data_IF_378606906066
#
_entry.id   IF_378606906066
#
_cell.length_a   1.000
_cell.length_b   1.000
_cell.length_c   1.000
_cell.angle_alpha   90.00
_cell.angle_beta   90.00
_cell.angle_gamma   90.00
#
_symmetry.space_group_name_H-M   'P 1'
#
loop_
_entity.id
_entity.type
_entity.pdbx_description
1 polymer ?
#
# COMPACT_ATOMS: atom_id res chain seq x y z
N UNK A 1 1.45 -7.25 -3.92
CA UNK A 1 1.66 -5.71 -4.16
C UNK A 1 0.24 -5.45 -4.70
N UNK A 2 0.39 -3.71 -3.65
CA UNK A 2 -1.63 -3.03 -3.99
C UNK A 2 -1.13 -1.68 -4.45
N UNK A 3 -1.89 -1.48 -5.99
CA UNK A 3 -2.17 -0.78 -6.21
C UNK A 3 -3.02 0.85 -6.38
N UNK A 4 -3.23 1.63 -6.69
CA UNK A 4 -4.65 2.63 -7.01
C UNK A 4 -5.69 1.71 -7.48
N UNK A 5 -5.91 1.21 -8.01
CA UNK A 5 -6.66 0.36 -8.58
C UNK A 5 -7.44 -0.62 -8.21
N UNK A 6 -6.79 -1.57 -7.47
CA UNK A 6 -7.09 -2.17 -5.85
C UNK A 6 -7.75 -2.07 -5.42
N UNK A 7 -7.07 -0.93 -4.63
CA UNK A 7 -7.67 0.00 -3.77
C UNK A 7 -9.45 0.33 -4.14
N UNK A 8 -9.37 0.68 -5.08
CA UNK A 8 -10.83 1.10 -5.94
C UNK A 8 -11.66 0.09 -6.00
N UNK A 9 -11.12 -1.26 -6.18
CA UNK A 9 -12.06 -2.59 -6.50
C UNK A 9 -12.13 -3.20 -4.75
N UNK A 10 -11.86 -2.44 -3.81
CA UNK A 10 -12.10 -2.68 -2.44
C UNK A 10 -12.91 -1.76 -1.90
N UNK A 11 -13.71 -1.10 -2.58
CA UNK A 11 -14.62 0.16 -2.47
C UNK A 11 -13.84 1.61 -2.17
N UNK A 12 -12.74 1.81 -2.10
CA UNK A 12 -12.20 3.07 -1.50
C UNK A 12 -12.57 3.75 -2.93
N UNK A 13 -12.80 5.03 -2.53
CA UNK A 13 -13.02 6.11 -3.52
C UNK A 13 -11.77 6.78 -4.24
N UNK A 14 -11.60 7.19 -5.36
CA UNK A 14 -10.21 6.87 -6.48
C UNK A 14 -9.34 8.48 -5.48
N UNK A 15 -9.62 9.28 -4.71
CA UNK A 15 -9.07 10.38 -4.30
C UNK A 15 -8.58 9.22 -2.48
N UNK A 16 -8.91 8.64 -2.02
CA UNK A 16 -9.02 7.77 -0.73
C UNK A 16 -7.59 6.71 -1.30
N UNK A 17 -8.23 6.30 -2.46
CA UNK A 17 -7.09 5.11 -2.78
C UNK A 17 -5.58 6.06 -3.32
N UNK A 18 -5.56 6.95 -4.24
CA UNK A 18 -4.72 7.94 -4.20
C UNK A 18 -3.79 8.20 -2.92
N UNK A 19 -4.72 8.69 -1.66
CA UNK A 19 -4.07 9.18 -0.66
C UNK A 19 -3.14 7.38 0.32
N UNK A 20 -3.97 6.65 0.18
CA UNK A 20 -3.17 5.58 0.48
C UNK A 20 -1.93 4.93 0.21
N UNK A 21 -1.92 5.45 -1.35
CA UNK A 21 -0.56 4.84 -1.89
C UNK A 21 0.42 5.80 -1.44
N UNK A 22 -0.30 7.28 -1.29
CA UNK A 22 1.17 8.05 -0.88
C UNK A 22 1.71 8.14 0.37
N UNK A 23 0.59 7.57 1.13
CA UNK A 23 1.02 7.79 2.87
C UNK A 23 2.11 6.11 2.63
N UNK A 24 1.66 5.22 1.97
CA UNK A 24 2.44 3.86 1.97
C UNK A 24 3.44 3.89 1.46
N UNK A 25 3.73 5.08 0.07
CA UNK A 25 4.90 5.43 -0.28
C UNK A 25 5.98 5.94 0.65
N UNK A 26 5.48 6.79 1.68
CA UNK A 26 6.42 7.89 3.01
C UNK A 26 6.46 6.75 3.70
N UNK A 27 5.70 5.77 4.25
CA UNK A 27 5.77 4.71 5.09
C UNK A 27 7.14 3.67 5.04
N UNK A 28 7.21 3.26 3.33
CA UNK A 28 8.20 2.59 2.98
C UNK A 28 9.62 3.37 3.10
N UNK A 29 9.34 4.76 2.38
CA UNK A 29 10.74 5.70 2.23
C UNK A 29 11.17 5.55 4.42
N UNK A 30 10.33 5.98 4.61
CA UNK A 30 10.84 5.91 6.47
C UNK A 30 11.15 4.63 6.88
N UNK A 31 10.91 3.70 6.52
CA UNK A 31 11.52 2.37 6.53
C UNK A 31 12.99 1.71 6.30
N UNK A 32 13.33 2.56 5.24
CA UNK A 32 14.66 2.58 4.94
C UNK A 32 14.72 2.03 3.01
N UNK A 33 13.06 1.91 2.54
CA UNK A 33 13.05 1.38 1.41
C UNK A 33 12.94 2.35 0.03
N UNK A 34 14.32 3.30 -0.20
CA UNK A 34 14.38 4.57 -0.72
C UNK A 34 13.37 4.22 -2.48
N UNK A 35 13.32 2.75 -2.90
CA UNK A 35 12.70 2.85 -4.07
C UNK A 35 11.62 3.14 -4.49
N UNK A 36 11.12 3.40 -3.31
CA UNK A 36 9.31 4.09 -2.85
C UNK A 36 9.63 5.27 -3.02
N UNK A 37 10.38 6.20 -3.25
CA UNK A 37 10.32 7.79 -2.87
C UNK A 37 10.01 8.12 -4.19
N UNK A 38 10.54 7.16 -5.22
CA UNK A 38 10.23 7.27 -7.06
C UNK A 38 8.95 7.65 -7.71
N UNK A 39 8.65 8.61 -8.17
CA UNK A 39 7.01 9.11 -8.63
C UNK A 39 7.00 8.19 -9.74
N UNK A 40 7.93 7.13 -10.64
CA UNK A 40 7.52 6.22 -11.26
C UNK A 40 6.70 4.72 -10.77
N UNK A 41 6.95 4.53 -9.27
CA UNK A 41 6.50 3.90 -8.73
C UNK A 41 5.22 3.73 -8.55
N UNK A 42 4.17 3.01 -8.85
CA UNK A 42 2.54 3.51 -8.32
C UNK A 42 2.29 1.90 -7.62
N UNK A 43 2.92 1.01 -7.36
CA UNK A 43 2.70 0.07 -6.60
C UNK A 43 3.05 0.44 -5.28
N UNK A 44 2.46 -0.51 -4.28
CA UNK A 44 2.65 -0.56 -2.94
C UNK A 44 3.21 -2.27 -2.47
N UNK A 45 3.45 -2.33 -1.29
CA UNK A 45 3.25 -3.85 -0.28
C UNK A 45 2.00 -3.44 0.03
N UNK A 46 1.14 -4.76 0.32
CA UNK A 46 0.14 -4.95 1.12
C UNK A 46 0.13 -4.84 2.67
N UNK A 47 1.16 -5.26 3.17
CA UNK A 47 1.71 -4.98 4.35
C UNK A 47 1.61 -3.31 4.70
N UNK A 48 1.86 -2.71 3.56
CA UNK A 48 2.57 -0.90 4.22
C UNK A 48 0.94 -0.31 4.00
N UNK A 49 0.19 -1.18 3.15
CA UNK A 49 -0.71 -0.53 2.84
C UNK A 49 -2.00 -0.87 4.34
N UNK A 50 -1.75 -2.05 4.79
CA UNK A 50 -2.42 -2.70 5.84
C UNK A 50 -2.11 -1.76 7.25
N UNK A 51 -1.31 -1.20 7.24
CA UNK A 51 -0.56 -0.50 8.52
C UNK A 51 -1.05 0.76 8.47
N UNK A 52 -1.55 1.68 7.54
CA UNK A 52 -2.34 3.00 7.26
C UNK A 52 -4.13 2.63 7.32
N UNK A 53 -4.62 1.45 6.53
CA UNK A 53 -6.13 1.13 6.63
C UNK A 53 -6.41 1.06 8.13
N UNK A 54 -5.37 0.06 8.84
CA UNK A 54 -5.69 -0.89 9.94
C UNK A 54 -6.30 -2.09 9.65
N UNK A 55 -6.45 -2.35 8.05
CA UNK A 55 -7.17 -3.75 8.14
C UNK A 55 -6.33 -4.28 6.76
N UNK A 56 -5.99 -5.66 6.58
CA UNK A 56 -5.59 -6.14 5.32
C UNK A 56 -6.27 -6.71 4.09
N UNK A 57 -5.93 -5.44 2.85
CA UNK A 57 -7.05 -5.30 2.27
C UNK A 57 -6.72 -6.61 0.98
N UNK A 58 -6.09 -7.10 1.35
CA UNK A 58 -5.78 -8.84 0.54
C UNK A 58 -6.59 -9.84 1.58
N UNK A 59 -7.40 -9.47 2.51
CA UNK A 59 -8.18 -10.70 3.42
C UNK A 59 -7.15 -12.07 3.49
N UNK A 60 -6.70 -12.11 4.36
CA UNK A 60 -5.80 -13.62 4.97
C UNK A 60 -5.27 -14.91 3.82
N UNK A 61 -3.98 -14.59 3.70
CA UNK A 61 -3.23 -15.38 3.15
C UNK A 61 -1.48 -15.13 3.23
N UNK A 62 -1.13 -14.32 3.30
CA UNK A 62 0.76 -14.24 3.56
C UNK A 62 0.75 -14.30 4.39
N UNK A 63 1.76 -15.75 4.97
CA UNK A 63 2.15 -16.43 6.12
C UNK A 63 3.33 -15.35 6.26
N UNK A 64 3.35 -15.46 7.85
CA UNK A 64 4.44 -14.96 8.26
C UNK A 64 5.43 -16.38 8.17
N UNK A 65 6.46 -16.30 6.59
CA UNK A 65 7.39 -17.06 6.60
C UNK A 65 8.48 -16.76 7.33
N UNK A 66 9.14 -17.90 8.17
CA UNK A 66 9.83 -17.95 9.31
C UNK A 66 11.45 -17.15 9.10
#
# INVERSE_FOLDING_TARGET
MVDKTDLIALGFTPSKSADIIRAAKRLMVSRGFGFYGSRKVGRVPAAAVADIIGVDPVGANDAQDE
#
